data_IF_695893606578
#
_entry.id   IF_695893606578
#
_cell.length_a   1.000
_cell.length_b   1.000
_cell.length_c   1.000
_cell.angle_alpha   90.00
_cell.angle_beta   90.00
_cell.angle_gamma   90.00
#
_symmetry.space_group_name_H-M   'P 1'
#
loop_
_entity.id
_entity.type
_entity.pdbx_description
1 polymer ?
#
# COMPACT_ATOMS: atom_id res chain seq x y z
N UNK A 1 2.58 -6.16 4.85
CA UNK A 1 1.04 -5.85 3.68
C UNK A 1 0.46 -7.13 3.33
N UNK A 2 1.34 -8.00 3.02
CA UNK A 2 0.74 -9.19 2.09
C UNK A 2 0.33 -9.92 3.31
N UNK A 3 0.92 -10.56 4.45
CA UNK A 3 0.03 -11.10 5.79
C UNK A 3 -1.05 -10.22 6.12
N UNK A 4 -1.55 -9.40 5.60
CA UNK A 4 -2.87 -9.04 5.95
C UNK A 4 -3.59 -8.70 4.76
N UNK A 5 -2.90 -9.22 3.56
CA UNK A 5 -4.05 -9.54 2.48
C UNK A 5 -4.47 -10.77 2.23
N UNK A 6 -3.12 -11.51 3.03
CA UNK A 6 -3.27 -12.97 3.23
C UNK A 6 -4.34 -13.82 4.61
N UNK A 7 -5.22 -12.74 4.87
CA UNK A 7 -5.81 -13.59 5.82
C UNK A 7 -5.16 -13.48 7.54
N UNK A 8 -3.91 -13.11 7.47
CA UNK A 8 -3.12 -13.33 8.12
C UNK A 8 -2.17 -14.43 8.15
N UNK A 9 -2.20 -15.00 6.94
CA UNK A 9 -1.08 -16.06 6.82
C UNK A 9 0.10 -15.12 6.11
N UNK A 10 1.24 -15.43 6.60
CA UNK A 10 2.53 -15.38 5.48
C UNK A 10 2.48 -16.24 4.92
N UNK A 11 3.37 -15.80 3.60
CA UNK A 11 3.44 -16.51 2.42
C UNK A 11 4.38 -15.76 1.71
N UNK A 12 5.64 -17.09 2.21
CA UNK A 12 6.91 -16.65 1.06
C UNK A 12 6.89 -16.07 0.15
N UNK A 13 7.50 -14.68 -0.34
CA UNK A 13 7.81 -14.53 -2.00
C UNK A 13 8.04 -15.27 -2.68
N UNK A 14 7.90 -15.76 -4.11
CA UNK A 14 8.60 -16.21 -5.25
C UNK A 14 8.87 -15.34 -6.00
N UNK A 15 9.68 -15.49 -6.96
CA UNK A 15 9.75 -15.01 -8.39
C UNK A 15 9.71 -16.00 -9.06
N UNK A 16 9.94 -17.08 -9.17
CA UNK A 16 9.58 -18.17 -10.08
C UNK A 16 7.79 -18.99 -10.15
N UNK A 17 7.68 -19.61 -11.21
CA UNK A 17 6.22 -20.11 -11.18
C UNK A 17 6.66 -21.56 -10.69
N UNK A 18 5.85 -22.18 -9.85
CA UNK A 18 5.83 -23.33 -9.17
C UNK A 18 6.47 -23.64 -8.05
N UNK A 19 7.61 -22.26 -7.38
CA UNK A 19 7.75 -22.55 -6.27
C UNK A 19 6.49 -22.93 -5.26
N UNK A 20 6.90 -23.96 -4.05
CA UNK A 20 6.28 -24.43 -3.02
C UNK A 20 6.42 -23.04 -1.78
N UNK A 21 5.50 -22.22 -1.39
CA UNK A 21 5.61 -21.38 -0.62
C UNK A 21 5.30 -21.99 0.85
N UNK A 22 6.58 -21.16 1.66
CA UNK A 22 6.73 -21.60 3.05
C UNK A 22 5.36 -20.59 3.38
N UNK A 23 3.88 -21.45 4.20
CA UNK A 23 3.30 -20.64 5.06
C UNK A 23 2.92 -20.87 6.32
N UNK A 24 2.81 -19.32 6.92
CA UNK A 24 3.09 -19.47 8.91
C UNK A 24 1.33 -18.45 8.93
N UNK A 25 0.75 -18.72 10.22
CA UNK A 25 -0.04 -17.88 10.52
C UNK A 25 0.82 -16.77 11.35
N UNK A 26 0.41 -15.62 11.52
CA UNK A 26 1.02 -14.39 12.05
C UNK A 26 0.05 -13.46 12.70
N UNK A 27 -0.82 -13.48 12.27
CA UNK A 27 -2.05 -12.50 12.78
C UNK A 27 -3.18 -13.26 13.05
N UNK A 28 -4.29 -13.29 13.61
CA UNK A 28 -5.12 -13.63 14.25
C UNK A 28 -6.53 -13.27 13.32
N UNK A 29 -7.76 -13.85 12.94
CA UNK A 29 -8.36 -13.75 12.20
C UNK A 29 -9.08 -11.97 12.20
N UNK A 30 -9.47 -11.77 13.70
CA UNK A 30 -10.30 -10.59 14.65
C UNK A 30 -9.45 -9.56 14.23
N UNK A 31 -8.11 -9.79 14.45
CA UNK A 31 -6.84 -8.50 14.41
C UNK A 31 -6.53 -8.23 12.62
N UNK A 32 -7.05 -9.05 11.59
CA UNK A 32 -6.86 -9.02 10.64
C UNK A 32 -7.93 -8.27 10.06
N UNK A 33 -9.06 -8.64 10.54
CA UNK A 33 -10.86 -8.16 10.05
C UNK A 33 -10.82 -6.44 10.69
N UNK A 34 -9.72 -6.05 11.81
CA UNK A 34 -10.22 -4.80 12.09
C UNK A 34 -9.18 -4.15 11.14
N UNK A 35 -8.11 -4.32 11.42
CA UNK A 35 -6.69 -3.79 10.76
C UNK A 35 -7.02 -2.91 9.08
N UNK A 36 -8.24 -4.16 8.45
CA UNK A 36 -8.71 -3.74 7.37
C UNK A 36 -9.52 -2.90 7.25
N UNK A 37 -10.79 -2.96 8.21
CA UNK A 37 -11.75 -1.96 8.41
C UNK A 37 -10.66 -0.41 8.41
N UNK A 38 -9.95 -0.66 9.40
CA UNK A 38 -8.69 0.87 9.92
C UNK A 38 -8.09 0.94 8.54
N UNK A 39 -7.91 0.29 7.80
CA UNK A 39 -7.04 1.01 6.71
C UNK A 39 -7.92 1.28 5.29
N UNK A 40 -8.98 0.76 5.58
CA UNK A 40 -9.95 1.17 4.42
C UNK A 40 -10.58 2.77 4.94
N UNK A 41 -10.70 2.59 5.86
CA UNK A 41 -10.86 3.69 6.59
C UNK A 41 -10.22 5.27 6.10
N UNK A 42 -8.74 4.85 6.91
CA UNK A 42 -7.88 5.39 6.32
C UNK A 42 -7.74 6.08 4.53
N UNK A 43 -8.17 4.52 3.81
CA UNK A 43 -7.86 5.31 2.44
C UNK A 43 -9.07 6.49 2.03
N UNK A 44 -10.71 6.12 2.38
CA UNK A 44 -11.77 6.83 2.25
C UNK A 44 -11.58 7.66 3.22
N UNK A 45 -11.07 7.99 4.10
CA UNK A 45 -11.15 9.24 4.98
C UNK A 45 -10.08 10.31 4.40
N UNK A 46 -8.96 9.54 4.05
CA UNK A 46 -7.54 10.25 4.29
C UNK A 46 -7.18 11.51 3.15
N UNK A 47 -5.94 11.91 3.34
CA UNK A 47 -5.43 12.95 2.30
C UNK A 47 -5.91 12.24 0.85
N UNK A 48 -5.60 11.15 0.70
CA UNK A 48 -5.44 10.60 -1.03
C UNK A 48 -6.77 10.22 -1.59
N UNK A 49 -7.89 10.40 -0.87
CA UNK A 49 -9.49 9.85 -0.89
C UNK A 49 -10.29 10.86 -2.33
N UNK A 50 -9.47 11.47 -2.65
CA UNK A 50 -10.04 12.37 -4.09
C UNK A 50 -9.51 11.72 -4.99
N UNK A 51 -8.51 11.02 -4.63
CA UNK A 51 -8.15 10.26 -6.23
C UNK A 51 -8.19 8.54 -6.13
N UNK A 52 -9.20 8.52 -5.36
CA UNK A 52 -9.71 6.72 -4.98
C UNK A 52 -10.78 6.48 -6.25
N UNK A 53 -10.66 5.79 -7.19
CA UNK A 53 -11.05 5.58 -7.87
C UNK A 53 -12.65 4.70 -7.64
N UNK A 54 -14.23 5.15 -8.21
CA UNK A 54 -15.41 5.01 -7.54
C UNK A 54 -15.63 3.49 -7.42
N UNK A 55 -16.44 2.98 -6.65
CA UNK A 55 -16.49 1.39 -6.71
C UNK A 55 -14.94 0.85 -6.44
N UNK A 56 -13.46 1.18 -6.00
CA UNK A 56 -12.93 0.47 -5.82
C UNK A 56 -12.81 0.48 -4.20
N UNK A 57 -12.66 -0.99 -3.75
CA UNK A 57 -12.31 -1.11 -2.30
C UNK A 57 -11.06 -1.48 -1.87
N UNK A 58 -10.32 -0.57 -1.35
CA UNK A 58 -8.70 -0.22 -1.11
C UNK A 58 -8.34 -0.33 0.26
N UNK A 59 -7.71 -1.36 0.81
CA UNK A 59 -7.31 -1.14 2.25
C UNK A 59 -5.88 -0.78 1.72
N UNK A 60 -4.96 0.79 2.24
CA UNK A 60 -3.99 0.96 2.01
C UNK A 60 -3.31 2.16 3.03
N UNK A 61 -2.03 2.71 2.93
CA UNK A 61 -1.28 3.78 3.56
C UNK A 61 -0.73 4.54 2.73
N UNK A 62 -0.77 5.95 2.81
CA UNK A 62 0.36 6.78 2.40
C UNK A 62 1.39 7.33 3.23
N UNK A 63 2.77 7.08 2.86
CA UNK A 63 4.02 7.36 3.67
C UNK A 63 4.81 8.75 2.81
N UNK A 64 5.59 9.36 3.62
CA UNK A 64 6.45 10.48 3.28
C UNK A 64 7.34 10.57 4.19
N UNK A 65 8.63 10.20 3.91
CA UNK A 65 9.70 9.95 4.47
C UNK A 65 10.92 10.87 3.82
N UNK A 66 11.42 11.56 4.78
CA UNK A 66 12.70 13.03 4.11
C UNK A 66 13.91 12.09 3.91
N UNK A 67 14.46 12.06 2.72
CA UNK A 67 15.85 11.12 2.85
C UNK A 67 17.11 11.20 3.42
N UNK A 68 17.40 10.36 4.36
CA UNK A 68 18.76 10.66 4.79
C UNK A 68 20.23 10.86 3.96
N UNK A 69 20.88 11.68 3.91
CA UNK A 69 22.31 12.20 3.28
C UNK A 69 23.28 12.20 4.59
N UNK A 70 24.63 11.55 4.44
CA UNK A 70 25.14 11.28 5.40
C UNK A 70 24.92 11.93 6.72
N UNK A 71 23.82 10.62 7.22
CA UNK A 71 23.28 11.10 8.93
C UNK A 71 22.89 11.95 9.29
N UNK A 72 22.22 12.53 8.44
CA UNK A 72 21.21 14.04 8.52
C UNK A 72 19.97 13.28 8.01
N UNK A 73 18.64 14.81 7.74
CA UNK A 73 17.95 14.14 6.49
C UNK A 73 17.28 15.24 5.79
N UNK A 74 17.82 15.47 4.76
CA UNK A 74 17.28 16.63 3.77
C UNK A 74 15.99 16.93 4.07
N UNK A 75 15.80 18.51 4.23
CA UNK A 75 14.09 18.86 4.84
C UNK A 75 13.67 18.91 3.43
N UNK A 76 14.63 19.42 2.56
CA UNK A 76 13.05 19.21 0.70
C UNK A 76 13.58 17.94 0.00
N UNK A 77 14.29 17.26 0.40
CA UNK A 77 13.95 15.76 -0.30
C UNK A 77 13.02 14.80 0.32
N UNK A 78 12.00 14.23 -0.32
CA UNK A 78 11.47 13.17 0.55
C UNK A 78 11.25 11.73 -0.74
N UNK A 79 11.03 10.75 0.21
CA UNK A 79 10.01 9.55 -0.81
C UNK A 79 9.01 9.54 -0.76
N UNK A 80 7.89 9.56 -1.22
CA UNK A 80 6.67 9.37 -1.21
C UNK A 80 6.30 7.95 -1.62
N UNK A 81 5.45 7.52 -1.25
CA UNK A 81 4.40 6.37 -1.29
C UNK A 81 3.58 5.93 -0.69
N UNK A 82 2.63 4.92 -1.43
CA UNK A 82 1.25 4.36 -1.32
C UNK A 82 1.91 2.82 -0.83
N UNK A 83 1.68 2.14 0.18
CA UNK A 83 0.98 0.80 0.44
C UNK A 83 -0.11 0.07 0.43
N UNK A 84 -0.77 -0.65 -0.41
CA UNK A 84 -2.23 -1.10 0.04
C UNK A 84 -2.67 -2.44 -1.01
N UNK A 85 -3.59 -2.62 -0.35
CA UNK A 85 -4.13 -4.15 -1.23
C UNK A 85 -5.53 -3.58 -1.40
N UNK A 86 -5.78 -4.86 -2.60
CA UNK A 86 -7.25 -4.64 -3.05
C UNK A 86 -7.56 -5.72 -4.51
N UNK A 87 -9.29 -5.88 -3.99
CA UNK A 87 -10.16 -5.23 -3.73
C UNK A 87 -9.77 -5.38 -2.11
N UNK A 88 -10.50 -4.96 -1.32
CA UNK A 88 -9.77 -5.07 0.24
C UNK A 88 -10.56 -5.97 1.03
N UNK A 89 -11.72 -6.57 0.97
CA UNK A 89 -12.77 -8.01 1.37
C UNK A 89 -11.74 -8.79 0.72
N UNK A 90 -11.63 -9.11 -0.15
CA UNK A 90 -11.11 -10.35 -1.34
C UNK A 90 -9.75 -9.87 -1.96
N UNK A 91 -8.92 -9.96 -1.29
CA UNK A 91 -7.50 -9.16 -2.30
C UNK A 91 -6.96 -9.99 -3.27
N UNK A 92 -6.60 -9.44 -4.05
CA UNK A 92 -6.12 -9.96 -5.22
C UNK A 92 -4.55 -9.52 -5.71
N UNK A 93 -4.24 -8.35 -5.17
CA UNK A 93 -3.41 -7.71 -5.73
C UNK A 93 -2.82 -6.85 -4.05
N UNK A 94 -1.21 -7.22 -3.93
CA UNK A 94 -0.89 -6.25 -3.22
C UNK A 94 0.33 -5.53 -3.77
N UNK A 95 0.42 -4.06 -3.94
CA UNK A 95 1.06 -2.88 -4.55
C UNK A 95 1.89 -1.94 -3.67
N UNK A 96 2.84 -1.74 -3.68
CA UNK A 96 4.08 -0.38 -3.32
C UNK A 96 4.07 0.26 -4.59
N UNK A 97 4.28 1.57 -4.47
CA UNK A 97 4.28 2.41 -5.21
C UNK A 97 5.30 3.29 -4.53
N UNK A 98 6.43 3.84 -4.94
CA UNK A 98 7.27 4.55 -4.55
C UNK A 98 8.30 5.74 -5.04
N UNK A 99 7.94 7.09 -5.12
CA UNK A 99 8.45 8.13 -5.84
C UNK A 99 10.00 8.62 -4.87
N UNK A 100 11.00 8.19 -5.52
CA UNK A 100 12.42 9.20 -4.93
C UNK A 100 12.36 10.68 -5.31
N UNK A 101 12.27 11.55 -4.66
CA UNK A 101 12.45 13.58 -4.93
C UNK A 101 11.60 13.57 -6.05
N UNK A 102 9.96 13.45 -5.36
CA UNK A 102 8.85 14.02 -6.58
C UNK A 102 9.05 15.68 -6.90
N UNK A 103 8.61 15.51 -8.22
CA UNK A 103 8.84 17.07 -8.07
C UNK A 103 7.69 17.97 -8.07
N UNK A 104 6.59 17.46 -7.93
CA UNK A 104 5.39 17.92 -8.28
C UNK A 104 4.84 18.04 -6.82
N UNK A 105 5.21 17.74 -6.40
CA UNK A 105 4.49 17.99 -4.63
C UNK A 105 5.90 17.19 -4.15
N UNK A 106 6.19 16.91 -2.58
CA UNK A 106 7.05 15.92 -1.71
C UNK A 106 5.77 15.01 -0.93
N UNK A 107 4.63 14.94 -0.73
CA UNK A 107 3.48 14.38 -0.20
C UNK A 107 2.80 12.93 -1.17
N UNK A 108 3.50 11.98 -0.38
CA UNK A 108 2.48 10.76 -0.84
C UNK A 108 1.07 10.54 -1.36
N UNK A 109 0.27 11.51 -0.69
CA UNK A 109 -0.62 11.47 -1.18
C UNK A 109 -1.47 12.31 -2.25
N UNK A 110 -0.38 13.47 -2.60
CA UNK A 110 -0.43 13.71 -4.00
C UNK A 110 0.20 13.62 -5.14
N UNK A 111 0.95 12.37 -4.69
CA UNK A 111 2.01 12.20 -5.93
C UNK A 111 2.02 10.32 -5.84
N UNK A 112 2.51 9.38 -5.29
CA UNK A 112 2.54 8.17 -5.27
C UNK A 112 1.10 7.55 -5.13
N UNK A 113 -0.09 8.04 -4.22
CA UNK A 113 -1.43 7.48 -4.04
C UNK A 113 -2.19 7.92 -5.06
N UNK A 114 -2.25 8.77 -6.21
CA UNK A 114 -2.87 8.43 -6.83
C UNK A 114 -2.23 7.89 -8.48
N UNK A 115 -0.72 7.79 -8.01
CA UNK A 115 -0.48 6.52 -9.31
C UNK A 115 -0.97 5.61 -8.82
N UNK A 116 -0.68 5.39 -8.01
CA UNK A 116 -1.46 3.37 -7.30
C UNK A 116 -2.36 3.44 -7.40
N UNK A 117 -3.85 4.46 -7.53
CA UNK A 117 -4.73 4.40 -7.85
C UNK A 117 -5.05 4.34 -9.46
N UNK A 118 -4.19 4.51 -9.76
CA UNK A 118 -4.67 4.87 -11.42
C UNK A 118 -3.96 3.69 -12.33
N UNK A 119 -2.91 2.67 -11.39
CA UNK A 119 -2.75 1.19 -11.44
C UNK A 119 -3.45 0.42 -10.79
N UNK A 120 -3.83 0.42 -9.72
CA UNK A 120 -5.06 -0.29 -9.36
C UNK A 120 -6.37 -0.41 -10.58
N UNK A 121 -6.77 0.45 -10.85
CA UNK A 121 -7.85 0.92 -11.63
C UNK A 121 -7.50 -0.23 -13.04
N UNK A 122 -5.88 0.16 -13.43
CA UNK A 122 -5.79 -0.93 -15.18
C UNK A 122 -5.42 -2.24 -14.36
N UNK A 123 -5.30 -2.76 -13.38
CA UNK A 123 -4.98 -4.42 -13.16
C UNK A 123 -6.65 -5.02 -13.03
N UNK A 124 -7.43 -4.18 -12.51
CA UNK A 124 -8.74 -5.10 -12.24
C UNK A 124 -10.05 -4.90 -13.49
N UNK A 125 -9.35 -3.91 -14.65
CA UNK A 125 -10.08 -4.14 -15.98
C UNK A 125 -9.57 -4.94 -16.58
#
# INVERSE_FOLDING_TARGET
MNTLANKGVYISPSLVEGDIPATRRILSPEAVAEMTQIMIQAVDSGEAKWAKPKGLSVAGKTGTAQIPIEGHYDPEKTIASFIGFFPAQEPKYTMLVTLREPQTSPWGSETAAPLWFALAKQLLL
#
